data_IF_248015289052
#
_entry.id   IF_248015289052
#
_cell.length_a   1.000
_cell.length_b   1.000
_cell.length_c   1.000
_cell.angle_alpha   90.00
_cell.angle_beta   90.00
_cell.angle_gamma   90.00
#
_symmetry.space_group_name_H-M   'P 1'
#
loop_
_entity.id
_entity.type
_entity.pdbx_description
1 polymer ?
#
# COMPACT_ATOMS: atom_id res chain seq x y z
N UNK A 1 13.33 -12.11 -17.24
CA UNK A 1 11.72 -12.44 -16.88
C UNK A 1 12.13 -13.14 -15.85
N UNK A 2 11.39 -13.38 -14.95
CA UNK A 2 11.71 -14.60 -13.75
C UNK A 2 10.87 -15.91 -13.99
N UNK A 3 11.45 -17.11 -13.99
CA UNK A 3 10.81 -18.26 -14.18
C UNK A 3 9.65 -18.93 -13.00
N UNK A 4 8.80 -18.85 -14.67
CA UNK A 4 7.27 -19.52 -13.75
C UNK A 4 7.27 -20.20 -12.73
N UNK A 5 8.32 -21.91 -13.40
CA UNK A 5 8.50 -22.63 -12.19
C UNK A 5 9.04 -22.52 -10.56
N UNK A 6 9.48 -21.45 -10.81
CA UNK A 6 10.20 -21.48 -9.51
C UNK A 6 9.54 -20.40 -8.85
N UNK A 7 8.80 -19.36 -9.25
CA UNK A 7 8.23 -17.60 -9.10
C UNK A 7 6.62 -17.74 -9.43
N UNK A 8 6.18 -17.96 -7.91
CA UNK A 8 5.02 -17.40 -8.12
C UNK A 8 4.38 -15.44 -7.98
N UNK A 9 3.77 -15.68 -8.90
CA UNK A 9 3.91 -14.33 -9.35
C UNK A 9 2.46 -13.19 -9.01
N UNK A 10 2.24 -12.62 -7.92
CA UNK A 10 0.69 -11.73 -7.59
C UNK A 10 0.77 -10.49 -7.72
N UNK A 11 -0.27 -10.00 -8.66
CA UNK A 11 -0.52 -8.66 -8.41
C UNK A 11 -2.19 -8.28 -7.46
N UNK A 12 -1.43 -6.95 -6.72
CA UNK A 12 -2.41 -6.70 -5.87
C UNK A 12 -2.91 -5.65 -6.24
N UNK A 13 -4.49 -5.31 -6.65
CA UNK A 13 -5.16 -4.12 -6.34
C UNK A 13 -5.46 -4.05 -5.11
N UNK A 14 -6.00 -2.61 -4.93
CA UNK A 14 -6.51 -2.41 -3.38
C UNK A 14 -7.05 -0.84 -3.49
N UNK A 15 -8.06 -0.75 -3.24
CA UNK A 15 -8.79 0.55 -3.09
C UNK A 15 -9.46 0.79 -2.08
N UNK A 16 -9.34 2.19 -1.70
CA UNK A 16 -9.93 2.76 -0.55
C UNK A 16 -10.98 3.72 -0.80
N UNK A 17 -12.18 3.49 0.37
CA UNK A 17 -13.28 4.15 -0.20
C UNK A 17 -13.28 6.06 -0.44
N UNK A 18 -11.85 6.37 0.24
CA UNK A 18 -11.63 8.08 0.65
C UNK A 18 -10.40 8.38 0.39
N UNK A 19 -9.67 8.80 -0.51
CA UNK A 19 -8.24 8.76 -0.83
C UNK A 19 -7.68 10.04 0.55
N UNK A 20 -8.71 10.95 0.88
CA UNK A 20 -8.43 11.70 2.03
C UNK A 20 -8.16 11.08 3.51
N UNK A 21 -8.16 10.13 3.34
CA UNK A 21 -7.87 9.24 4.71
C UNK A 21 -6.27 8.95 4.51
N UNK A 22 -6.13 8.34 3.43
CA UNK A 22 -5.21 8.02 3.31
C UNK A 22 -3.70 9.09 2.80
N UNK A 23 -4.39 10.21 2.63
CA UNK A 23 -3.29 11.27 2.03
C UNK A 23 -3.11 11.91 3.82
N UNK A 24 -4.05 11.88 4.82
CA UNK A 24 -4.16 12.80 6.34
C UNK A 24 -3.36 11.64 7.10
N UNK A 25 -3.12 10.73 6.82
CA UNK A 25 -2.37 9.36 7.57
C UNK A 25 -0.95 9.61 6.94
N UNK A 26 -0.46 9.88 5.66
CA UNK A 26 0.98 10.33 5.07
C UNK A 26 1.32 11.29 5.73
N UNK A 27 0.41 12.48 6.03
CA UNK A 27 0.79 13.75 6.07
C UNK A 27 1.21 13.69 8.03
N UNK A 28 0.38 13.15 8.47
CA UNK A 28 0.36 12.48 10.19
C UNK A 28 2.24 12.19 9.92
N UNK A 29 1.85 11.20 9.48
CA UNK A 29 3.43 10.30 9.45
C UNK A 29 4.28 11.15 9.01
N UNK A 30 4.55 11.99 8.07
CA UNK A 30 5.80 12.89 7.41
C UNK A 30 5.82 14.41 8.76
N UNK A 31 4.71 14.61 9.22
CA UNK A 31 4.82 15.75 10.17
C UNK A 31 5.74 14.72 11.53
N UNK A 32 5.33 13.90 11.79
CA UNK A 32 6.22 13.08 13.13
C UNK A 32 6.68 13.22 12.44
N UNK A 33 7.82 12.28 11.00
CA UNK A 33 9.09 12.21 10.99
C UNK A 33 9.56 13.74 10.59
N UNK A 34 9.16 14.59 10.26
CA UNK A 34 10.30 15.73 10.31
C UNK A 34 10.29 16.55 11.75
N UNK A 35 9.39 16.28 12.59
CA UNK A 35 9.51 16.63 13.87
C UNK A 35 10.73 15.97 14.45
N UNK A 36 11.00 14.33 14.66
CA UNK A 36 11.93 13.62 14.86
C UNK A 36 12.92 13.82 14.43
N UNK A 37 13.05 14.29 13.12
CA UNK A 37 14.70 14.08 12.25
C UNK A 37 15.11 15.92 12.84
N UNK A 38 14.20 16.87 13.34
CA UNK A 38 14.67 17.74 13.70
C UNK A 38 15.07 17.75 15.28
N UNK A 39 14.79 16.95 15.73
CA UNK A 39 15.00 16.52 17.23
C UNK A 39 16.02 15.84 17.60
N UNK A 40 16.43 14.80 16.22
CA UNK A 40 17.95 13.93 16.38
C UNK A 40 18.80 14.79 16.03
N UNK A 41 18.61 16.17 14.83
CA UNK A 41 19.38 16.58 14.27
C UNK A 41 20.14 17.79 15.68
N UNK A 42 19.22 18.49 16.32
CA UNK A 42 19.43 19.45 17.37
C UNK A 42 20.15 18.37 18.88
N UNK A 43 20.15 17.26 18.85
CA UNK A 43 20.93 16.82 19.77
C UNK A 43 22.38 16.43 19.22
N UNK A 44 23.37 17.12 19.89
CA UNK A 44 24.62 17.16 19.41
C UNK A 44 25.28 15.60 19.76
N UNK A 45 24.30 14.52 20.73
CA UNK A 45 25.17 13.31 20.61
C UNK A 45 24.16 12.10 20.08
N UNK A 46 23.39 12.76 18.87
CA UNK A 46 22.53 11.77 18.57
C UNK A 46 23.29 11.16 17.18
N UNK A 47 23.09 9.46 17.22
CA UNK A 47 24.10 8.62 16.73
C UNK A 47 23.76 8.75 15.22
N UNK A 48 24.21 8.88 13.81
CA UNK A 48 23.53 9.04 12.64
C UNK A 48 22.53 8.25 12.64
N UNK A 49 22.53 6.73 12.87
CA UNK A 49 21.01 5.88 13.08
C UNK A 49 19.93 6.37 13.61
N UNK A 50 19.84 7.34 14.40
CA UNK A 50 18.68 7.78 14.97
C UNK A 50 18.07 8.88 13.52
N UNK A 51 18.77 9.97 13.16
CA UNK A 51 18.65 10.54 12.05
C UNK A 51 17.78 9.50 10.36
N UNK A 52 18.40 8.20 10.54
CA UNK A 52 18.08 7.12 9.69
C UNK A 52 16.79 6.59 9.93
N UNK A 53 16.50 6.22 11.74
CA UNK A 53 15.25 5.59 12.11
C UNK A 53 14.18 7.02 11.89
N UNK A 54 14.52 8.13 12.06
CA UNK A 54 13.28 9.29 11.65
C UNK A 54 12.58 9.53 10.48
N UNK A 55 13.23 8.79 9.31
CA UNK A 55 12.85 8.91 8.23
C UNK A 55 12.36 7.13 7.37
N UNK A 56 11.43 6.65 7.63
CA UNK A 56 10.75 5.38 7.19
C UNK A 56 10.01 5.63 6.41
N UNK A 57 9.49 6.81 5.94
CA UNK A 57 8.60 7.22 4.81
C UNK A 57 8.74 7.61 3.47
N UNK A 58 10.17 8.03 3.51
CA UNK A 58 10.65 8.48 2.47
C UNK A 58 10.41 10.28 1.95
N UNK A 59 10.87 11.04 0.77
CA UNK A 59 10.94 11.98 1.09
C UNK A 59 8.88 12.74 0.27
N UNK A 60 8.35 11.61 0.22
CA UNK A 60 7.54 11.92 -0.77
C UNK A 60 5.78 12.02 0.34
N UNK A 61 5.34 13.19 0.31
CA UNK A 61 3.95 13.80 0.92
C UNK A 61 2.40 13.11 0.49
N UNK A 62 1.95 13.33 0.87
CA UNK A 62 0.48 12.94 0.34
C UNK A 62 -0.26 13.66 -0.93
N UNK A 63 0.42 14.73 -1.57
CA UNK A 63 0.17 15.26 -2.83
C UNK A 63 0.36 14.26 -3.96
N UNK A 64 1.50 13.09 -4.03
CA UNK A 64 1.63 11.91 -4.97
C UNK A 64 0.71 11.22 -5.12
N UNK A 65 -0.06 10.89 -4.22
CA UNK A 65 -0.76 9.65 -3.88
C UNK A 65 -1.81 9.72 -5.14
N UNK A 66 -2.44 11.04 -5.48
CA UNK A 66 -3.55 10.75 -6.69
C UNK A 66 -2.87 10.42 -7.85
N UNK A 67 -1.53 10.71 -8.21
CA UNK A 67 -0.89 10.29 -9.10
C UNK A 67 -0.34 8.66 -9.31
N UNK A 68 0.22 8.35 -8.08
CA UNK A 68 -0.25 6.59 -7.70
C UNK A 68 -1.42 5.83 -8.27
N UNK A 69 -2.17 6.76 -7.69
CA UNK A 69 -3.41 5.73 -7.38
C UNK A 69 -3.83 5.90 -9.00
N UNK A 70 -3.61 6.92 -9.78
CA UNK A 70 -4.27 7.12 -11.54
C UNK A 70 -2.54 5.57 -12.36
N UNK A 71 -1.68 5.90 -11.81
CA UNK A 71 -0.67 4.76 -12.54
C UNK A 71 -0.97 3.26 -12.07
N UNK A 72 -1.28 3.11 -10.57
CA UNK A 72 -1.64 1.83 -10.40
C UNK A 72 -3.05 1.11 -11.12
N UNK A 73 -3.80 2.29 -11.24
CA UNK A 73 -4.98 1.66 -11.97
C UNK A 73 -4.63 1.58 -13.96
N UNK A 74 -3.99 2.62 -14.05
CA UNK A 74 -3.29 2.15 -15.54
C UNK A 74 -2.48 0.99 -16.08
N UNK A 75 -1.70 0.48 -14.73
CA UNK A 75 -0.90 -1.25 -14.10
C UNK A 75 -2.16 -1.88 -14.65
N UNK A 76 -3.26 -1.99 -13.51
CA UNK A 76 -3.84 -2.90 -13.56
C UNK A 76 -4.50 -3.19 -14.37
N UNK A 77 -5.48 -1.97 -15.31
CA UNK A 77 -5.77 -2.11 -16.28
C UNK A 77 -5.17 -2.80 -17.42
N UNK A 78 -4.09 -2.77 -17.83
CA UNK A 78 -2.85 -3.28 -18.73
C UNK A 78 -2.78 -4.60 -18.21
N UNK A 79 -2.82 -4.92 -16.91
CA UNK A 79 -2.53 -6.46 -16.61
C UNK A 79 -3.97 -7.02 -17.31
N UNK A 80 -5.04 -7.00 -16.92
CA UNK A 80 -6.83 -7.28 -17.34
C UNK A 80 -6.31 -7.16 -19.13
N UNK A 81 -6.28 -6.22 -19.57
CA UNK A 81 -6.23 -6.34 -21.09
C UNK A 81 -5.38 -6.71 -21.35
N UNK A 82 -4.64 -8.05 -20.94
CA UNK A 82 -3.04 -8.97 -21.58
C UNK A 82 -2.15 -7.87 -22.54
N UNK A 83 -2.01 -7.02 -22.06
CA UNK A 83 -0.97 -5.50 -22.12
C UNK A 83 0.52 -5.57 -22.27
N UNK A 84 0.47 -6.34 -21.21
CA UNK A 84 2.12 -6.71 -20.74
C UNK A 84 2.76 -8.55 -21.20
N UNK A 85 1.71 -8.59 -22.31
CA UNK A 85 2.43 -9.98 -23.09
C UNK A 85 2.34 -11.46 -21.47
N UNK A 86 2.76 -11.99 -22.23
CA UNK A 86 3.23 -13.86 -21.29
C UNK A 86 3.82 -13.17 -19.79
N UNK A 87 4.54 -11.86 -19.77
CA UNK A 87 4.85 -11.62 -18.53
C UNK A 87 4.09 -11.27 -17.39
N UNK A 88 2.69 -10.63 -17.98
CA UNK A 88 1.71 -10.54 -17.28
C UNK A 88 0.36 -11.81 -16.80
N UNK A 89 0.46 -12.26 -18.23
CA UNK A 89 -0.10 -13.94 -18.22
C UNK A 89 -0.22 -14.84 -17.37
N UNK A 90 1.08 -15.07 -16.46
CA UNK A 90 1.50 -15.55 -15.30
C UNK A 90 1.34 -15.02 -13.83
N UNK A 91 0.78 -13.81 -14.20
CA UNK A 91 0.39 -13.16 -12.90
C UNK A 91 -0.86 -13.51 -11.94
N UNK A 92 -0.94 -14.22 -10.69
CA UNK A 92 -2.24 -14.42 -9.54
C UNK A 92 -2.89 -12.72 -9.81
N UNK A 93 -3.83 -12.57 -9.09
CA UNK A 93 -4.39 -11.69 -9.06
C UNK A 93 -5.28 -11.37 -8.21
N UNK A 94 -5.61 -10.51 -7.24
CA UNK A 94 -6.16 -10.23 -6.01
C UNK A 94 -6.50 -8.44 -5.85
N UNK A 95 -7.71 -8.35 -5.25
CA UNK A 95 -7.98 -7.17 -4.70
C UNK A 95 -8.77 -6.81 -3.51
N UNK A 96 -8.56 -5.96 -2.92
CA UNK A 96 -8.54 -5.74 -1.66
C UNK A 96 -9.23 -4.08 -1.03
N UNK A 97 -10.80 -4.09 -0.82
CA UNK A 97 -10.92 -2.94 -0.21
C UNK A 97 -10.76 -2.23 1.15
N UNK A 98 -10.32 -1.16 1.41
CA UNK A 98 -9.85 -0.47 2.50
C UNK A 98 -10.91 0.30 2.78
N UNK A 99 -11.57 0.28 3.78
CA UNK A 99 -12.37 0.84 4.22
C UNK A 99 -12.26 1.87 5.52
N UNK A 100 -11.82 2.88 4.97
CA UNK A 100 -11.15 3.92 6.01
C UNK A 100 -12.47 4.46 7.12
N UNK A 101 -12.26 5.00 8.09
CA UNK A 101 -13.06 5.47 9.17
C UNK A 101 -12.06 6.47 10.30
N UNK A 102 -12.24 7.73 10.32
CA UNK A 102 -11.52 8.31 11.21
C UNK A 102 -11.95 8.35 12.65
N UNK A 103 -12.94 7.09 13.25
CA UNK A 103 -13.02 7.06 14.61
C UNK A 103 -13.30 5.66 15.02
N UNK A 104 -12.51 4.68 13.89
CA UNK A 104 -12.99 3.58 13.77
C UNK A 104 -11.64 2.68 13.43
N UNK A 105 -11.35 1.68 13.73
CA UNK A 105 -9.98 0.99 12.64
C UNK A 105 -10.19 0.90 11.52
N UNK A 106 -9.15 0.93 10.66
CA UNK A 106 -9.77 1.02 8.97
C UNK A 106 -9.39 -0.98 8.61
N UNK A 107 -10.46 -1.14 7.90
CA UNK A 107 -10.82 -2.34 7.36
C UNK A 107 -10.44 -3.16 5.94
N UNK A 108 -9.91 -4.25 5.87
CA UNK A 108 -9.14 -4.76 4.59
C UNK A 108 -10.69 -5.86 4.56
N UNK A 109 -11.20 -6.04 3.31
CA UNK A 109 -11.49 -7.08 2.98
C UNK A 109 -11.37 -7.57 1.79
N UNK A 110 -11.14 -8.68 0.98
CA UNK A 110 -11.06 -9.43 0.11
C UNK A 110 -12.16 -8.47 -1.01
N UNK A 111 -12.00 -8.23 -2.16
CA UNK A 111 -13.28 -7.97 -3.58
C UNK A 111 -13.35 -9.40 -4.13
N UNK A 112 -14.45 -9.76 -5.03
CA UNK A 112 -14.02 -10.87 -5.73
C UNK A 112 -12.93 -10.85 -6.76
N UNK A 113 -12.68 -11.89 -7.29
CA UNK A 113 -11.66 -11.66 -8.32
C UNK A 113 -12.34 -10.84 -9.90
N UNK A 114 -11.31 -10.23 -10.08
CA UNK A 114 -12.12 -8.84 -11.21
C UNK A 114 -13.17 -9.80 -12.58
N UNK A 115 -13.35 -9.18 -13.10
CA UNK A 115 -14.64 -9.79 -14.23
C UNK A 115 -13.78 -9.90 -15.70
N UNK A 116 -12.42 -9.77 -15.51
CA UNK A 116 -11.53 -10.78 -15.71
C UNK A 116 -10.42 -11.00 -16.29
N UNK A 117 -9.83 -12.06 -15.23
CA UNK A 117 -8.42 -12.80 -16.23
C UNK A 117 -8.61 -13.78 -16.24
N UNK A 118 -9.58 -14.36 -17.10
CA UNK A 118 -10.49 -15.67 -16.94
C UNK A 118 -11.04 -15.85 -15.41
N UNK A 119 -11.83 -15.15 -14.94
CA UNK A 119 -11.77 -15.40 -13.54
C UNK A 119 -11.37 -16.27 -12.70
N UNK A 120 -10.11 -15.52 -12.18
CA UNK A 120 -9.04 -15.45 -11.40
C UNK A 120 -9.40 -17.03 -10.24
N UNK A 121 -9.08 -18.56 -10.65
CA UNK A 121 -9.89 -19.83 -10.18
C UNK A 121 -9.20 -19.81 -8.72
N UNK A 122 -10.11 -20.76 -7.94
CA UNK A 122 -10.05 -20.19 -6.34
C UNK A 122 -10.42 -19.73 -5.58
N UNK A 123 -11.72 -19.66 -5.31
CA UNK A 123 -11.90 -18.49 -4.00
C UNK A 123 -11.40 -18.33 -2.89
N UNK A 124 -10.09 -17.28 -2.55
CA UNK A 124 -9.54 -17.58 -1.15
C UNK A 124 -10.88 -16.68 -0.08
N UNK A 125 -10.49 -18.38 1.22
CA UNK A 125 -11.65 -17.53 2.04
C UNK A 125 -11.75 -16.32 2.81
N UNK A 126 -12.68 -16.01 3.09
CA UNK A 126 -12.86 -14.50 3.30
C UNK A 126 -12.40 -14.16 4.72
N UNK A 127 -11.51 -13.70 5.03
CA UNK A 127 -10.93 -13.52 6.49
C UNK A 127 -10.78 -12.12 6.37
N UNK A 128 -11.31 -11.27 7.06
CA UNK A 128 -11.94 -9.40 7.54
C UNK A 128 -10.53 -9.62 8.12
N UNK A 129 -9.43 -8.79 8.09
CA UNK A 129 -8.34 -8.12 8.89
C UNK A 129 -8.40 -6.85 9.27
N UNK A 130 -8.53 -6.55 10.93
CA UNK A 130 -8.12 -4.75 11.02
C UNK A 130 -7.35 -4.65 11.62
N UNK A 131 -6.41 -3.15 10.87
CA UNK A 131 -5.76 -2.88 10.75
C UNK A 131 -5.50 -1.11 11.58
N UNK A 132 -5.14 -0.84 12.74
CA UNK A 132 -4.33 0.39 13.41
C UNK A 132 -4.01 1.16 12.11
N UNK A 133 -4.47 2.40 11.52
CA UNK A 133 -3.40 3.62 11.27
C UNK A 133 -2.94 3.61 11.73
N UNK A 134 -0.70 3.32 12.00
CA UNK A 134 -0.17 3.58 12.92
C UNK A 134 -0.03 3.25 14.23
N UNK A 135 0.65 2.37 14.66
CA UNK A 135 1.20 1.37 15.64
C UNK A 135 1.39 2.69 17.00
N UNK A 136 0.32 2.42 17.61
CA UNK A 136 0.23 2.70 18.75
C UNK A 136 1.14 1.69 19.59
N UNK A 137 2.78 2.05 19.78
CA UNK A 137 3.37 1.11 20.33
C UNK A 137 2.60 1.21 21.72
N UNK A 138 1.93 0.20 22.58
CA UNK A 138 1.35 0.44 23.85
C UNK A 138 2.76 0.81 24.80
N UNK A 139 2.69 1.69 25.79
CA UNK A 139 3.60 2.03 26.54
C UNK A 139 4.21 1.44 27.28
#
# INVERSE_FOLDING_TARGET
VFPGERYRKLVINFSINEIGFAERSVDTRMLREMREGAAALANADAEPLELVRANAGGPYGSQVLAGVQADSVKVWQSVLDGALGDAGNAWSMASIAIEAADSAPWKARPLPPPASKADSTAALSSTSFEFSPLGETQA
#
